data_IF_884421741858
#
_entry.id   IF_884421741858
#
_cell.length_a   1.000
_cell.length_b   1.000
_cell.length_c   1.000
_cell.angle_alpha   90.00
_cell.angle_beta   90.00
_cell.angle_gamma   90.00
#
_symmetry.space_group_name_H-M   'P 1'
#
loop_
_entity.id
_entity.type
_entity.pdbx_description
1 polymer ?
#
# COMPACT_ATOMS: atom_id res chain seq x y z
N UNK A 1 -10.55 -23.98 -21.79
CA UNK A 1 -8.58 -23.89 -21.41
C UNK A 1 -9.24 -23.08 -19.84
N UNK A 2 -8.99 -23.66 -18.49
CA UNK A 2 -9.01 -23.66 -17.19
C UNK A 2 -7.65 -22.99 -16.39
N UNK A 3 -8.18 -21.53 -15.98
CA UNK A 3 -7.06 -21.12 -15.86
C UNK A 3 -6.15 -21.90 -14.35
N UNK A 4 -4.71 -22.26 -14.58
CA UNK A 4 -4.48 -22.75 -13.56
C UNK A 4 -4.06 -22.17 -12.44
N UNK A 5 -4.35 -22.96 -10.97
CA UNK A 5 -5.05 -22.63 -10.22
C UNK A 5 -3.79 -22.27 -9.06
N UNK A 6 -3.51 -21.15 -9.26
CA UNK A 6 -2.39 -20.63 -8.10
C UNK A 6 -2.11 -21.01 -6.61
N UNK A 7 -1.59 -21.93 -6.82
CA UNK A 7 -1.03 -22.56 -5.80
C UNK A 7 -0.99 -21.12 -4.14
N UNK A 8 -1.88 -21.05 -3.64
CA UNK A 8 -1.18 -20.32 -2.70
C UNK A 8 -0.79 -20.76 -1.54
N UNK A 9 -0.86 -21.77 -1.20
CA UNK A 9 -0.66 -22.83 0.12
C UNK A 9 1.16 -22.27 0.20
N UNK A 10 1.64 -22.39 -0.51
CA UNK A 10 3.57 -21.93 -0.38
C UNK A 10 3.66 -20.79 -0.22
N UNK A 11 3.03 -20.17 -1.23
CA UNK A 11 3.42 -18.43 -0.35
C UNK A 11 3.32 -17.84 0.79
N UNK A 12 1.65 -18.33 1.40
CA UNK A 12 1.21 -18.27 2.75
C UNK A 12 2.34 -18.60 3.67
N UNK A 13 3.01 -19.85 3.48
CA UNK A 13 4.16 -20.51 4.60
C UNK A 13 5.41 -19.49 4.51
N UNK A 14 5.66 -19.00 3.29
CA UNK A 14 7.19 -18.28 3.08
C UNK A 14 6.73 -16.56 4.10
N UNK A 15 5.31 -16.39 3.82
CA UNK A 15 5.09 -15.20 4.75
C UNK A 15 5.14 -15.23 5.78
N UNK A 16 4.63 -16.13 6.62
CA UNK A 16 4.18 -16.38 7.90
C UNK A 16 5.62 -16.88 8.73
N UNK A 17 6.33 -17.10 7.98
CA UNK A 17 7.79 -17.66 8.29
C UNK A 17 8.85 -15.81 8.17
N UNK A 18 8.81 -15.36 7.13
CA UNK A 18 9.11 -13.99 6.93
C UNK A 18 8.76 -12.74 8.37
N UNK A 19 7.23 -13.12 8.67
CA UNK A 19 6.82 -12.14 9.66
C UNK A 19 6.71 -12.51 10.68
N UNK A 20 6.90 -13.63 11.13
CA UNK A 20 7.59 -14.20 12.27
C UNK A 20 9.26 -14.19 12.76
N UNK A 21 10.05 -14.08 12.08
CA UNK A 21 11.04 -13.69 12.28
C UNK A 21 11.66 -12.15 12.61
N UNK A 22 10.45 -11.36 12.40
CA UNK A 22 10.79 -10.22 12.52
C UNK A 22 12.08 -9.33 12.35
N UNK A 23 12.50 -10.03 11.00
CA UNK A 23 13.79 -9.28 10.42
C UNK A 23 13.95 -8.09 9.99
N UNK A 24 12.59 -8.12 9.03
CA UNK A 24 12.66 -6.77 8.35
C UNK A 24 13.34 -7.20 6.48
N UNK A 25 13.57 -6.40 6.21
CA UNK A 25 13.98 -6.19 4.81
C UNK A 25 14.85 -6.69 4.83
N UNK A 26 15.69 -5.89 5.77
CA UNK A 26 17.35 -6.08 5.83
C UNK A 26 17.81 -7.42 5.87
N UNK A 27 17.49 -8.31 6.27
CA UNK A 27 17.65 -10.00 6.79
C UNK A 27 17.97 -10.58 5.54
N UNK A 28 16.61 -9.99 4.00
CA UNK A 28 16.91 -10.78 2.88
C UNK A 28 18.41 -10.14 1.93
N UNK A 29 18.48 -8.98 2.72
CA UNK A 29 19.89 -8.59 1.63
C UNK A 29 21.25 -9.36 2.97
N UNK A 30 20.90 -9.50 3.47
CA UNK A 30 21.73 -10.12 5.07
C UNK A 30 22.29 -11.44 4.70
N UNK A 31 21.01 -12.29 4.09
CA UNK A 31 20.95 -13.48 4.05
C UNK A 31 21.39 -13.90 2.37
N UNK A 32 21.70 -13.10 1.42
CA UNK A 32 22.50 -13.24 0.18
C UNK A 32 21.04 -13.63 -0.44
N UNK A 33 20.12 -12.93 -0.28
CA UNK A 33 18.76 -13.62 -1.67
C UNK A 33 19.18 -12.88 -2.99
N UNK A 34 19.50 -13.87 -3.87
CA UNK A 34 19.35 -13.58 -5.03
C UNK A 34 18.32 -13.30 -6.26
N UNK A 35 17.12 -13.71 -5.66
CA UNK A 35 15.77 -13.89 -6.28
C UNK A 35 14.69 -13.23 -5.12
N UNK A 36 14.03 -12.41 -5.95
CA UNK A 36 13.03 -12.06 -5.36
C UNK A 36 12.39 -12.64 -5.14
N UNK A 37 11.29 -12.87 -3.48
CA UNK A 37 10.75 -13.96 -3.03
C UNK A 37 9.25 -13.77 -3.59
N UNK A 38 8.60 -14.98 -4.03
CA UNK A 38 7.17 -15.10 -4.84
C UNK A 38 6.09 -13.86 -4.34
N UNK A 39 5.82 -13.94 -3.17
CA UNK A 39 5.25 -12.75 -1.83
C UNK A 39 5.27 -11.73 -2.21
N UNK A 40 6.77 -11.16 -2.62
CA UNK A 40 6.34 -9.52 -3.37
C UNK A 40 6.31 -9.43 -4.50
N UNK A 41 6.22 -10.54 -5.19
CA UNK A 41 6.24 -10.24 -6.67
C UNK A 41 4.62 -10.33 -6.74
N UNK A 42 3.65 -8.92 -7.03
CA UNK A 42 2.51 -8.83 -7.26
C UNK A 42 1.95 -9.27 -8.47
N UNK A 43 0.52 -10.67 -8.57
CA UNK A 43 0.09 -10.98 -9.96
C UNK A 43 0.22 -9.88 -11.00
N UNK A 44 0.71 -10.07 -12.59
CA UNK A 44 0.16 -9.17 -13.55
C UNK A 44 -0.94 -8.54 -13.27
N UNK A 45 -1.71 -8.98 -13.47
CA UNK A 45 -3.03 -8.55 -13.23
C UNK A 45 -3.79 -7.36 -12.08
N UNK A 46 -2.87 -7.47 -10.88
CA UNK A 46 -3.08 -6.71 -10.16
C UNK A 46 -1.83 -5.55 -10.34
N UNK A 47 -1.11 -5.29 -10.74
CA UNK A 47 -0.09 -4.67 -11.33
C UNK A 47 -0.46 -3.24 -11.79
N UNK A 48 -0.56 -2.09 -11.12
CA UNK A 48 -0.91 -0.82 -10.93
C UNK A 48 -0.08 0.36 -10.83
N UNK A 49 0.21 0.87 -12.09
CA UNK A 49 0.74 2.24 -11.93
C UNK A 49 0.29 3.37 -11.13
N UNK A 50 0.70 3.71 -9.95
CA UNK A 50 1.64 4.32 -9.61
C UNK A 50 1.56 4.80 -8.15
N UNK A 51 2.22 5.37 -7.66
CA UNK A 51 2.74 5.37 -6.04
C UNK A 51 1.52 6.10 -4.41
N UNK A 52 2.24 5.70 -3.63
CA UNK A 52 1.79 6.10 -2.04
C UNK A 52 0.48 6.53 -2.29
N UNK A 53 -0.82 6.18 -1.02
CA UNK A 53 -1.88 6.31 -1.59
C UNK A 53 -2.47 6.96 0.07
N UNK A 54 -3.21 8.25 -0.13
CA UNK A 54 -4.16 8.66 1.42
C UNK A 54 -4.96 7.54 1.53
N UNK A 55 -5.43 6.22 0.96
CA UNK A 55 -6.28 5.68 1.25
C UNK A 55 -6.21 4.47 2.79
N UNK A 56 -5.03 4.43 2.98
CA UNK A 56 -5.42 3.81 4.72
C UNK A 56 -5.81 5.04 5.51
N UNK A 57 -5.68 5.97 5.52
CA UNK A 57 -6.04 6.96 6.37
C UNK A 57 -7.71 7.36 6.49
N UNK A 58 -8.24 7.09 5.04
CA UNK A 58 -9.64 7.66 4.89
C UNK A 58 -10.57 6.05 5.83
N UNK A 59 -10.05 5.31 4.55
CA UNK A 59 -10.61 3.50 5.17
C UNK A 59 -10.51 3.30 6.88
N UNK A 60 -9.72 3.98 7.16
CA UNK A 60 -9.16 4.04 8.86
C UNK A 60 -9.91 4.91 9.75
N UNK A 61 -10.71 5.81 9.17
CA UNK A 61 -11.01 7.17 9.80
C UNK A 61 -10.52 8.02 10.68
N UNK A 62 -9.13 8.08 10.08
CA UNK A 62 -8.01 8.55 10.29
C UNK A 62 -7.31 7.99 11.54
N UNK A 63 -7.67 6.85 12.35
CA UNK A 63 -7.57 5.99 12.82
C UNK A 63 -5.73 5.44 12.83
N UNK A 64 -5.63 5.40 11.50
CA UNK A 64 -4.24 5.03 10.72
C UNK A 64 -3.37 6.76 10.46
N UNK A 65 -2.09 6.75 10.68
CA UNK A 65 -1.31 7.75 10.30
C UNK A 65 -0.20 7.58 9.45
N UNK A 66 -0.53 7.86 8.06
CA UNK A 66 0.29 7.59 6.80
C UNK A 66 1.36 8.64 7.54
N UNK A 67 3.06 8.25 7.50
CA UNK A 67 4.01 9.28 8.14
C UNK A 67 4.45 9.34 6.88
N UNK A 68 5.28 10.97 7.09
CA UNK A 68 6.33 11.40 5.62
C UNK A 68 7.75 10.47 6.07
N UNK A 69 8.01 9.82 5.40
CA UNK A 69 9.54 9.42 5.30
C UNK A 69 10.41 9.98 4.10
N UNK A 70 11.70 10.11 4.21
CA UNK A 70 12.36 10.48 3.57
C UNK A 70 14.25 9.73 3.39
N UNK A 71 14.56 9.65 2.41
CA UNK A 71 15.89 9.07 2.19
C UNK A 71 16.60 10.00 2.17
N UNK A 72 18.07 10.03 2.65
CA UNK A 72 18.99 10.92 2.36
C UNK A 72 20.17 10.64 1.63
N UNK A 73 20.36 11.00 0.63
CA UNK A 73 21.53 10.49 -0.27
C UNK A 73 23.03 10.45 0.48
N UNK A 74 23.41 9.41 0.29
CA UNK A 74 24.98 9.08 0.70
C UNK A 74 25.68 9.94 -0.07
N UNK A 75 26.92 10.48 0.74
CA UNK A 75 28.13 10.69 0.60
C UNK A 75 28.39 9.84 -1.35
N UNK A 76 29.39 10.65 -1.90
CA UNK A 76 29.95 10.02 -3.16
C UNK A 76 30.86 8.95 -2.66
N UNK A 77 30.03 7.39 -3.41
CA UNK A 77 30.84 6.04 -2.88
C UNK A 77 30.78 5.12 -2.65
N UNK A 78 29.44 5.81 -1.80
CA UNK A 78 28.60 4.46 -1.37
C UNK A 78 27.04 4.53 -2.18
N UNK A 79 27.28 3.59 -2.52
CA UNK A 79 25.60 2.90 -3.57
C UNK A 79 24.91 2.65 -2.77
N UNK A 80 23.34 3.47 -2.33
CA UNK A 80 22.61 2.65 -1.48
C UNK A 80 20.97 2.05 -2.46
N UNK A 81 21.02 1.17 -2.15
CA UNK A 81 19.53 0.02 -2.74
C UNK A 81 18.66 0.06 -2.28
N UNK A 82 17.58 -0.15 -2.55
CA UNK A 82 16.68 -0.55 -1.96
C UNK A 82 15.50 -0.75 -2.90
N UNK A 83 14.58 -1.80 -2.88
CA UNK A 83 13.54 -2.15 -3.59
C UNK A 83 12.01 -1.80 -2.45
N UNK A 84 11.12 -1.38 -3.27
CA UNK A 84 9.79 -1.19 -2.52
C UNK A 84 9.08 -1.81 -3.18
N UNK A 85 8.03 -2.36 -2.08
CA UNK A 85 6.57 -2.82 -2.82
C UNK A 85 5.33 -2.11 -2.20
N UNK A 86 4.37 -1.50 -3.27
CA UNK A 86 2.83 -0.93 -2.61
C UNK A 86 1.85 -2.44 -2.70
N UNK A 87 1.20 -2.31 -2.11
CA UNK A 87 0.17 -3.06 -2.10
C UNK A 87 -0.86 -2.13 -2.82
N UNK A 88 -1.37 -2.31 -3.45
CA UNK A 88 -2.49 -1.40 -4.29
C UNK A 88 -3.97 -2.26 -4.87
N UNK A 89 -5.09 -1.68 -4.26
CA UNK A 89 -6.15 -2.63 -4.77
C UNK A 89 -6.13 -2.46 -6.35
N UNK A 90 -6.70 -4.02 -6.77
CA UNK A 90 -6.77 -4.79 -8.29
C UNK A 90 -7.84 -3.44 -8.76
N UNK A 91 -7.77 -3.46 -10.31
CA UNK A 91 -8.13 -2.81 -11.37
C UNK A 91 -9.73 -2.92 -10.64
N UNK A 92 -10.18 -4.22 -10.64
CA UNK A 92 -11.91 -4.04 -11.01
C UNK A 92 -12.10 -3.63 -9.39
N UNK A 93 -11.88 -3.29 -8.60
CA UNK A 93 -11.73 -2.71 -7.31
C UNK A 93 -11.88 -1.50 -6.58
N UNK A 94 -10.91 -0.73 -8.06
CA UNK A 94 -10.62 0.88 -7.65
C UNK A 94 -11.80 1.39 -8.16
N UNK A 95 -12.74 1.43 -9.09
CA UNK A 95 -13.87 2.14 -9.43
C UNK A 95 -15.05 1.97 -7.79
N UNK A 96 -14.98 0.37 -6.92
CA UNK A 96 -16.02 0.12 -6.09
C UNK A 96 -15.78 1.69 -5.50
N UNK A 97 -17.20 1.88 -4.84
CA UNK A 97 -17.70 2.67 -3.85
C UNK A 97 -16.44 2.47 -2.48
N UNK A 98 -15.48 3.41 -1.46
CA UNK A 98 -15.24 2.93 -0.48
C UNK A 98 -15.61 4.04 0.29
N UNK A 99 -15.55 3.91 1.72
CA UNK A 99 -15.58 4.90 2.59
C UNK A 99 -14.90 4.38 4.04
N UNK A 100 -15.34 4.81 5.33
CA UNK A 100 -14.44 4.66 6.77
C UNK A 100 -15.37 3.33 6.71
N UNK A 101 -14.02 2.47 7.38
CA UNK A 101 -14.66 0.85 7.82
C UNK A 101 -15.89 0.90 8.93
N UNK A 102 -16.98 -0.04 7.92
CA UNK A 102 -17.66 0.51 9.61
C UNK A 102 -17.78 0.13 10.70
N UNK A 103 -17.19 -0.91 10.58
CA UNK A 103 -16.71 -1.55 12.33
C UNK A 103 -15.91 -0.68 13.15
N UNK A 104 -15.17 0.02 12.47
CA UNK A 104 -14.56 1.26 12.76
C UNK A 104 -15.41 2.34 13.34
N UNK A 105 -16.39 2.74 13.03
CA UNK A 105 -17.18 4.03 13.31
C UNK A 105 -18.45 3.55 14.59
N UNK A 106 -18.42 4.59 15.25
CA UNK A 106 -19.34 4.98 16.89
C UNK A 106 -19.91 5.76 16.97
N UNK A 107 -20.77 6.14 17.86
CA UNK A 107 -21.31 7.13 18.16
C UNK A 107 -19.90 8.23 18.75
N UNK A 108 -19.10 8.04 19.00
CA UNK A 108 -17.47 8.40 19.58
C UNK A 108 -16.84 8.63 18.52
N UNK A 109 -17.06 8.20 17.12
CA UNK A 109 -16.22 8.37 16.10
C UNK A 109 -16.90 8.38 15.34
N UNK A 110 -17.84 8.90 14.65
CA UNK A 110 -18.43 9.42 13.39
C UNK A 110 -17.27 9.39 12.29
N UNK A 111 -17.68 9.16 11.50
CA UNK A 111 -17.42 8.73 9.93
C UNK A 111 -16.60 10.70 9.55
N UNK A 112 -16.18 10.70 9.26
CA UNK A 112 -14.92 12.03 8.57
C UNK A 112 -14.88 11.83 7.06
N UNK A 113 -15.24 10.74 6.65
CA UNK A 113 -15.06 11.24 5.23
C UNK A 113 -16.02 10.53 4.48
N UNK A 114 -16.36 11.11 3.63
CA UNK A 114 -17.80 10.76 2.59
C UNK A 114 -17.38 9.65 1.62
N UNK A 115 -18.11 8.76 1.58
CA UNK A 115 -18.20 7.30 0.55
C UNK A 115 -17.37 8.10 -1.10
N UNK A 116 -16.17 7.76 -1.35
CA UNK A 116 -15.75 8.37 -2.05
C UNK A 116 -15.27 6.09 -3.29
N UNK A 117 -14.54 6.50 -4.11
CA UNK A 117 -13.63 5.22 -4.84
C UNK A 117 -12.06 5.58 -4.49
N UNK A 118 -11.55 4.17 -4.56
CA UNK A 118 -9.92 4.70 -4.83
C UNK A 118 -9.31 5.34 -5.53
N UNK A 119 -10.02 5.32 -6.63
CA UNK A 119 -9.74 6.30 -8.10
C UNK A 119 -9.94 7.48 -8.45
N UNK A 120 -11.20 7.99 -7.40
CA UNK A 120 -11.51 9.51 -7.22
C UNK A 120 -10.09 9.79 -6.57
N UNK A 121 -9.77 9.33 -4.91
CA UNK A 121 -8.88 9.57 -4.27
C UNK A 121 -7.54 9.57 -4.39
N UNK A 122 -7.10 8.72 -5.67
CA UNK A 122 -5.71 8.55 -6.32
C UNK A 122 -5.47 9.54 -7.27
N UNK A 123 -6.74 10.08 -7.97
CA UNK A 123 -6.56 10.90 -9.54
C UNK A 123 -6.76 12.34 -8.59
N UNK A 124 -7.16 13.10 -7.88
CA UNK A 124 -7.20 13.80 -6.99
C UNK A 124 -5.82 14.18 -5.87
N UNK A 125 -5.42 13.14 -5.85
CA UNK A 125 -3.71 13.16 -5.35
C UNK A 125 -2.87 13.42 -5.99
N UNK A 126 -3.13 12.86 -7.45
CA UNK A 126 -2.14 12.90 -8.50
C UNK A 126 -2.01 14.53 -8.89
N UNK A 127 -3.24 14.99 -8.88
CA UNK A 127 -3.16 16.56 -9.29
C UNK A 127 -2.94 17.30 -7.83
N UNK A 128 -3.76 17.24 -6.71
CA UNK A 128 -3.03 17.62 -5.40
C UNK A 128 -1.40 18.27 -5.17
N UNK A 129 -0.75 17.09 -5.17
CA UNK A 129 0.70 16.42 -5.05
C UNK A 129 1.58 17.42 -6.34
N UNK A 130 0.95 17.39 -6.79
CA UNK A 130 1.75 18.87 -8.06
C UNK A 130 1.74 20.40 -7.39
N UNK A 131 0.49 20.17 -6.63
CA UNK A 131 0.26 21.88 -6.39
C UNK A 131 0.79 21.67 -4.74
N UNK A 132 1.33 21.00 -4.34
CA UNK A 132 1.65 20.69 -2.89
C UNK A 132 0.88 20.85 -1.75
N UNK A 133 -0.95 20.35 -2.16
CA UNK A 133 -1.44 20.27 -1.32
C UNK A 133 -2.04 18.99 -0.59
N UNK A 134 -2.69 18.83 0.64
CA UNK A 134 -3.37 17.68 0.99
C UNK A 134 -4.81 17.16 0.58
N UNK A 135 -4.33 15.91 -0.21
CA UNK A 135 -5.22 15.05 -0.72
C UNK A 135 -6.64 14.96 -0.31
N UNK A 136 -6.83 14.49 1.12
CA UNK A 136 -8.04 13.93 2.06
C UNK A 136 -9.03 15.16 2.29
N UNK A 137 -8.40 16.50 2.37
CA UNK A 137 -9.32 17.28 2.73
C UNK A 137 -10.64 17.53 1.96
N UNK A 138 -10.41 17.15 0.67
CA UNK A 138 -11.89 17.20 -0.28
C UNK A 138 -12.66 16.18 0.08
N UNK A 139 -12.21 15.23 0.35
CA UNK A 139 -13.11 13.71 1.18
C UNK A 139 -13.77 14.01 2.24
N UNK A 140 -13.75 15.29 2.94
CA UNK A 140 -14.29 15.35 4.44
C UNK A 140 -15.93 15.44 4.09
N UNK A 141 -17.15 15.21 5.09
CA UNK A 141 -18.07 15.37 5.50
C UNK A 141 -18.45 16.79 5.96
#
# INVERSE_FOLDING_TARGET
MAPALVDYTTAEKELYEFDDLKIGVKSLVDAGVTHIPRFFIQPPECRANNSSTPQNRLLSNDRFKSVKHRVLATPLGKPRISAVSFFLPCSKVRLKPCGPIKELLSDISPPIYRITSYEEVMNHYRVVGQIGGGALPHFKL
#
